data_IF_550364479682
#
_entry.id   IF_550364479682
#
_cell.length_a   1.000
_cell.length_b   1.000
_cell.length_c   1.000
_cell.angle_alpha   90.00
_cell.angle_beta   90.00
_cell.angle_gamma   90.00
#
_symmetry.space_group_name_H-M   'P 1'
#
loop_
_entity.id
_entity.type
_entity.pdbx_description
1 polymer ?
#
# COMPACT_ATOMS: atom_id res chain seq x y z
N UNK A 1 16.35 -16.54 5.06
CA UNK A 1 15.82 -15.52 6.17
C UNK A 1 14.74 -15.31 6.79
N UNK A 2 14.48 -16.38 8.45
CA UNK A 2 13.35 -16.52 8.69
C UNK A 2 12.80 -15.27 9.86
N UNK A 3 13.88 -14.40 10.03
CA UNK A 3 13.68 -13.46 10.78
C UNK A 3 12.37 -12.23 9.96
N UNK A 4 12.47 -12.35 8.68
CA UNK A 4 11.98 -11.28 7.86
C UNK A 4 10.26 -11.97 7.99
N UNK A 5 9.73 -10.55 8.08
CA UNK A 5 8.10 -11.62 8.59
C UNK A 5 7.21 -10.17 7.41
N UNK A 6 7.96 -9.14 6.99
CA UNK A 6 6.80 -8.10 5.95
C UNK A 6 8.26 -7.59 5.25
N UNK A 7 7.68 -7.04 3.99
CA UNK A 7 8.92 -6.66 2.98
C UNK A 7 7.72 -5.51 1.97
N UNK A 8 8.68 -4.66 1.70
CA UNK A 8 7.90 -3.54 0.92
C UNK A 8 8.45 -3.31 -0.20
N UNK A 9 8.17 -3.20 -1.33
CA UNK A 9 8.50 -3.10 -2.71
C UNK A 9 7.98 -1.68 -3.48
N UNK A 10 9.15 -1.10 -3.33
CA UNK A 10 8.72 0.28 -3.72
C UNK A 10 8.61 0.85 -5.39
N UNK A 11 7.14 1.79 -4.79
CA UNK A 11 6.51 1.95 -6.36
C UNK A 11 7.23 1.91 -7.39
N UNK A 12 8.48 2.61 -7.71
CA UNK A 12 9.40 2.56 -8.49
C UNK A 12 9.94 1.08 -8.89
N UNK A 13 9.93 0.32 -8.20
CA UNK A 13 10.55 -1.16 -8.84
C UNK A 13 10.25 -1.53 -10.37
N UNK A 14 10.97 -1.77 -10.93
CA UNK A 14 10.63 -1.96 -12.49
C UNK A 14 11.13 -3.56 -12.75
N UNK A 15 11.89 -4.25 -11.87
CA UNK A 15 12.43 -5.41 -12.17
C UNK A 15 13.34 -5.98 -10.76
N UNK A 16 12.74 -7.67 -10.62
CA UNK A 16 13.17 -8.64 -9.28
C UNK A 16 14.02 -9.76 -9.90
N UNK A 17 15.32 -9.48 -8.83
CA UNK A 17 16.21 -10.06 -9.37
C UNK A 17 15.83 -12.04 -8.88
N UNK A 18 16.91 -13.05 -9.32
CA UNK A 18 16.60 -14.19 -9.02
C UNK A 18 16.66 -14.28 -8.16
N UNK A 19 15.95 -15.08 -7.75
CA UNK A 19 15.96 -15.38 -6.31
C UNK A 19 15.90 -14.87 -4.84
N UNK A 20 15.65 -13.67 -5.58
CA UNK A 20 16.18 -12.57 -4.37
C UNK A 20 15.21 -12.22 -3.13
N UNK A 21 13.91 -12.98 -3.12
CA UNK A 21 13.48 -13.74 -1.67
C UNK A 21 13.56 -15.09 -1.50
N UNK A 22 14.47 -15.68 -1.87
CA UNK A 22 14.31 -17.22 -1.34
C UNK A 22 14.46 -17.72 -0.38
N UNK A 23 13.52 -18.97 0.15
CA UNK A 23 14.07 -18.91 1.83
C UNK A 23 13.79 -18.25 2.49
N UNK A 24 13.30 -16.90 2.57
CA UNK A 24 12.09 -16.03 3.03
C UNK A 24 11.22 -16.89 4.10
N UNK A 25 11.19 -17.84 4.84
CA UNK A 25 9.97 -18.61 4.93
C UNK A 25 9.17 -17.91 6.01
N UNK A 26 9.78 -16.83 6.65
CA UNK A 26 9.17 -16.32 7.71
C UNK A 26 8.11 -15.30 7.32
N UNK A 27 8.16 -14.77 6.12
CA UNK A 27 7.10 -13.97 5.57
C UNK A 27 5.69 -14.18 5.68
N UNK A 28 4.65 -13.19 5.96
CA UNK A 28 3.44 -13.57 6.02
C UNK A 28 2.88 -12.27 5.13
N UNK A 29 3.60 -11.10 5.01
CA UNK A 29 2.85 -10.20 4.41
C UNK A 29 3.89 -9.65 3.97
N UNK A 30 3.23 -9.02 2.08
CA UNK A 30 3.92 -8.33 1.33
C UNK A 30 3.53 -7.54 0.73
N UNK A 31 4.28 -6.06 0.81
CA UNK A 31 3.62 -4.74 0.44
C UNK A 31 3.86 -4.15 -0.80
N UNK A 32 3.42 -4.52 -2.29
CA UNK A 32 3.72 -3.84 -3.39
C UNK A 32 3.20 -2.39 -3.40
N UNK A 33 3.99 -1.62 -4.09
CA UNK A 33 3.72 -0.02 -4.15
C UNK A 33 3.52 0.08 -5.62
N UNK A 34 4.19 -0.49 -6.66
CA UNK A 34 4.08 -0.46 -7.80
C UNK A 34 2.96 -1.15 -8.80
N UNK A 35 2.61 0.15 -9.67
CA UNK A 35 1.05 -0.29 -10.34
C UNK A 35 1.33 -0.67 -11.51
N UNK A 36 2.65 -1.38 -11.68
CA UNK A 36 2.91 -2.27 -12.81
C UNK A 36 3.23 -3.80 -12.09
N UNK A 37 3.11 -4.41 -12.61
CA UNK A 37 4.03 -5.96 -12.04
C UNK A 37 5.35 -5.85 -12.43
N UNK A 38 6.47 -5.81 -11.89
CA UNK A 38 7.45 -5.49 -11.94
C UNK A 38 8.17 -6.83 -12.73
N UNK A 39 9.22 -7.13 -13.50
CA UNK A 39 9.37 -8.03 -14.11
C UNK A 39 10.31 -9.16 -13.17
N UNK A 40 10.17 -10.47 -13.48
CA UNK A 40 11.16 -11.47 -12.40
C UNK A 40 11.99 -11.62 -13.28
N UNK A 41 13.42 -12.16 -12.44
CA UNK A 41 14.26 -12.72 -12.94
C UNK A 41 14.42 -14.24 -13.97
N UNK A 42 14.96 -15.17 -14.62
CA UNK A 42 14.85 -15.59 -15.49
C UNK A 42 14.99 -17.15 -15.08
N UNK A 43 16.44 -17.30 -14.32
CA UNK A 43 16.83 -18.74 -13.51
C UNK A 43 16.04 -18.91 -12.54
N UNK A 44 16.00 -18.25 -11.40
CA UNK A 44 15.30 -18.80 -10.65
C UNK A 44 13.99 -18.12 -9.85
N UNK A 45 13.16 -18.56 -9.03
CA UNK A 45 12.36 -18.40 -8.82
C UNK A 45 12.24 -17.41 -7.29
N UNK A 46 11.72 -16.28 -7.88
CA UNK A 46 11.67 -14.85 -6.54
C UNK A 46 11.33 -15.82 -5.15
N UNK A 47 10.48 -16.50 -4.77
CA UNK A 47 9.61 -16.95 -3.61
C UNK A 47 10.22 -17.99 -3.49
N UNK A 48 10.86 -18.56 -4.21
CA UNK A 48 11.19 -19.94 -3.95
C UNK A 48 11.65 -20.45 -2.53
N UNK A 49 10.79 -21.36 -2.02
CA UNK A 49 10.99 -21.94 -0.40
C UNK A 49 10.19 -20.70 0.57
N UNK A 50 9.68 -20.10 0.02
CA UNK A 50 8.45 -18.75 0.71
C UNK A 50 7.13 -19.81 1.11
N UNK A 51 6.55 -19.74 2.27
CA UNK A 51 5.24 -20.31 2.56
C UNK A 51 4.42 -19.16 2.00
N UNK A 52 4.36 -19.24 0.61
CA UNK A 52 3.56 -17.87 0.29
C UNK A 52 1.91 -18.54 0.71
N UNK A 53 1.50 -19.35 1.20
CA UNK A 53 -0.16 -19.92 1.44
C UNK A 53 -0.32 -18.66 2.95
N UNK A 54 0.90 -19.07 3.62
CA UNK A 54 0.52 -17.70 4.68
C UNK A 54 1.19 -16.45 4.25
N UNK A 55 1.32 -16.22 3.44
CA UNK A 55 1.71 -14.83 3.28
C UNK A 55 0.77 -14.00 2.45
N UNK A 56 0.27 -12.84 2.71
CA UNK A 56 -0.99 -12.14 2.26
C UNK A 56 0.30 -10.99 1.01
N UNK A 57 -0.24 -11.06 -0.22
CA UNK A 57 0.07 -10.06 -0.76
C UNK A 57 -1.26 -8.84 -0.65
N UNK A 58 -0.41 -7.70 -0.38
CA UNK A 58 -0.60 -6.43 -0.90
C UNK A 58 -0.61 -5.64 -1.87
N UNK A 59 -1.05 -5.20 -2.63
CA UNK A 59 -1.35 -4.26 -4.12
C UNK A 59 -1.97 -3.13 -4.17
N UNK A 60 -1.92 -2.47 -5.10
CA UNK A 60 -2.81 -0.91 -5.36
C UNK A 60 -3.95 -1.57 -5.65
N UNK A 61 -5.01 -0.61 -5.16
CA UNK A 61 -6.09 -0.68 -5.65
C UNK A 61 -6.29 -0.34 -7.18
N UNK A 62 -6.56 -1.48 -7.99
CA UNK A 62 -7.38 -1.51 -9.23
C UNK A 62 -6.03 -2.32 -9.92
N UNK A 63 -4.70 -3.33 -9.64
CA UNK A 63 -4.23 -3.77 -9.66
C UNK A 63 -4.36 -5.12 -9.59
N UNK A 64 -5.43 -5.75 -8.46
CA UNK A 64 -5.63 -6.92 -8.11
C UNK A 64 -5.17 -8.35 -9.74
N UNK A 65 -5.82 -7.80 -10.55
CA UNK A 65 -6.00 -9.08 -11.83
C UNK A 65 -4.97 -8.58 -12.70
N UNK A 66 -3.89 -7.69 -12.76
CA UNK A 66 -2.59 -7.99 -13.18
C UNK A 66 -1.51 -8.47 -12.29
N UNK A 67 -1.70 -8.58 -11.25
CA UNK A 67 -0.89 -9.07 -10.00
C UNK A 67 -1.38 -10.88 -9.88
N UNK A 68 -2.70 -10.56 -9.80
CA UNK A 68 -3.32 -12.37 -9.97
C UNK A 68 -2.98 -13.07 -11.22
N UNK A 69 -2.54 -12.36 -12.24
CA UNK A 69 -2.36 -13.28 -13.74
C UNK A 69 -1.09 -13.34 -13.90
N UNK A 70 -0.41 -12.60 -13.21
CA UNK A 70 0.95 -12.50 -13.24
C UNK A 70 1.79 -13.85 -12.51
N UNK A 71 2.89 -13.62 -12.21
CA UNK A 71 4.01 -14.61 -11.75
C UNK A 71 3.89 -14.68 -9.81
N UNK A 72 3.49 -13.59 -9.49
CA UNK A 72 2.40 -13.10 -7.88
C UNK A 72 1.99 -14.09 -7.81
N UNK A 73 0.65 -14.16 -8.43
CA UNK A 73 -0.05 -14.83 -8.43
C UNK A 73 -0.15 -16.50 -8.65
N UNK A 74 1.18 -16.60 -9.39
CA UNK A 74 1.16 -17.96 -9.46
C UNK A 74 1.78 -18.68 -7.70
N UNK A 75 2.16 -18.11 -6.85
CA UNK A 75 2.95 -18.13 -5.06
C UNK A 75 1.73 -17.58 -4.45
N UNK A 76 1.04 -16.34 -4.42
CA UNK A 76 0.23 -15.75 -3.34
C UNK A 76 -1.07 -16.36 -4.00
N UNK A 77 -2.12 -17.03 -3.10
CA UNK A 77 -3.18 -17.31 -3.04
C UNK A 77 -4.29 -16.08 -2.58
N UNK A 78 -3.61 -15.72 -1.59
CA UNK A 78 -4.07 -14.41 -0.79
C UNK A 78 -3.36 -13.12 -1.35
N UNK A 79 -4.30 -12.74 -1.94
CA UNK A 79 -4.08 -10.71 -2.89
C UNK A 79 -5.52 -10.39 -1.86
N UNK A 80 -4.90 -8.60 -1.37
CA UNK A 80 -5.58 -7.93 -0.88
C UNK A 80 -5.32 -6.93 -1.77
N UNK A 81 -6.35 -5.56 -2.05
CA UNK A 81 -6.11 -4.43 -2.76
C UNK A 81 -6.00 -3.71 -1.48
N UNK A 82 -5.12 -2.40 -1.53
CA UNK A 82 -4.93 -1.26 -0.58
C UNK A 82 -4.59 0.05 -1.37
N UNK A 83 -5.32 0.97 -0.43
CA UNK A 83 -5.03 2.56 -1.34
C UNK A 83 -3.57 2.47 -0.69
N UNK A 84 -2.65 2.11 -1.98
CA UNK A 84 -1.23 2.28 -2.13
C UNK A 84 -0.37 3.74 -2.09
N UNK A 85 -1.59 4.91 -1.04
CA UNK A 85 -0.29 5.65 -1.43
C UNK A 85 0.91 5.83 -0.57
N UNK A 86 1.99 6.68 -0.61
CA UNK A 86 2.92 6.53 0.12
C UNK A 86 2.97 6.81 1.26
N UNK A 87 1.85 7.10 1.91
CA UNK A 87 1.58 7.88 3.19
C UNK A 87 0.97 6.34 4.33
N UNK A 88 1.63 5.67 5.20
CA UNK A 88 1.14 4.38 5.50
C UNK A 88 0.26 4.31 6.71
N UNK A 89 -0.69 4.69 6.68
CA UNK A 89 -1.71 5.31 7.37
C UNK A 89 -2.85 6.38 6.77
N UNK A 90 -3.54 6.48 5.80
CA UNK A 90 -4.89 7.18 5.80
C UNK A 90 -5.99 6.38 5.62
N UNK A 91 -6.02 6.97 7.39
CA UNK A 91 -7.41 5.83 8.04
C UNK A 91 -8.58 6.87 7.05
N UNK A 92 -9.15 6.04 6.09
CA UNK A 92 -10.19 6.70 5.27
C UNK A 92 -11.67 5.79 6.10
N UNK A 93 -11.66 6.55 7.31
CA UNK A 93 -12.82 6.52 7.87
C UNK A 93 -14.04 7.25 6.68
N UNK A 94 -14.93 6.24 6.54
CA UNK A 94 -16.08 6.75 5.68
C UNK A 94 -17.00 7.95 6.69
N UNK A 95 -17.43 7.24 7.64
CA UNK A 95 -18.43 7.73 8.62
C UNK A 95 -17.86 8.77 9.14
N UNK A 96 -17.24 9.41 9.06
CA UNK A 96 -16.55 11.07 9.85
C UNK A 96 -16.86 12.11 8.90
N UNK A 97 -17.86 13.14 9.91
CA UNK A 97 -18.25 13.88 9.62
C UNK A 97 -17.04 15.34 10.05
N UNK A 98 -17.26 16.29 9.27
CA UNK A 98 -16.05 17.52 9.22
C UNK A 98 -16.91 18.23 10.48
N UNK A 99 -16.26 18.55 11.24
CA UNK A 99 -16.89 19.29 13.01
C UNK A 99 -16.13 20.63 12.54
N UNK A 100 -14.97 20.84 11.73
CA UNK A 100 -14.51 22.00 11.89
C UNK A 100 -13.04 22.13 10.84
N UNK A 101 -13.12 23.60 10.23
CA UNK A 101 -11.89 23.54 9.40
C UNK A 101 -11.06 24.82 9.40
N UNK A 102 -9.76 24.83 9.13
CA UNK A 102 -8.90 25.36 9.59
C UNK A 102 -8.01 26.23 8.61
N UNK A 103 -7.47 27.25 8.45
CA UNK A 103 -6.29 27.72 7.63
C UNK A 103 -4.71 27.03 8.11
N UNK A 104 -4.07 27.17 7.31
CA UNK A 104 -2.55 26.74 7.48
C UNK A 104 -1.70 27.56 8.26
N UNK A 105 -2.64 28.95 9.05
CA UNK A 105 -2.48 29.68 10.14
C UNK A 105 -3.29 29.63 11.52
N UNK A 106 -4.34 28.13 10.91
CA UNK A 106 -5.10 28.27 12.48
C UNK A 106 -5.93 29.01 12.56
N UNK A 107 -6.22 29.92 11.38
CA UNK A 107 -7.87 30.74 11.49
C UNK A 107 -8.75 29.87 11.23
N UNK A 108 -10.10 29.89 11.90
CA UNK A 108 -11.34 28.80 11.36
C UNK A 108 -11.90 29.08 10.42
N UNK A 109 -12.34 28.49 9.46
CA UNK A 109 -12.72 28.52 8.05
C UNK A 109 -14.48 28.22 8.33
N UNK A 110 -15.18 29.58 7.64
CA UNK A 110 -16.94 29.06 7.76
C UNK A 110 -16.83 28.28 6.64
N UNK A 111 -16.12 27.79 5.44
CA UNK A 111 -16.29 27.64 4.07
C UNK A 111 -15.00 26.31 3.53
N UNK A 112 -14.82 25.64 2.55
CA UNK A 112 -13.84 24.89 1.84
C UNK A 112 -13.18 26.37 1.17
N UNK A 113 -11.77 26.70 1.37
CA UNK A 113 -11.47 27.96 0.70
C UNK A 113 -10.25 27.00 0.26
N UNK A 114 -9.79 27.82 -1.13
CA UNK A 114 -9.16 26.67 -2.26
C UNK A 114 -7.21 27.19 -1.59
N UNK A 115 -6.93 25.83 -1.58
CA UNK A 115 -5.78 25.50 -1.00
C UNK A 115 -5.95 24.89 -0.01
N UNK A 116 -4.69 24.31 0.95
CA UNK A 116 -4.47 23.65 1.99
C UNK A 116 -5.43 23.98 3.35
N UNK A 117 -6.87 23.38 3.79
CA UNK A 117 -6.88 23.13 4.81
C UNK A 117 -6.79 22.17 5.89
N UNK A 118 -6.81 22.12 7.26
CA UNK A 118 -6.79 21.47 7.82
C UNK A 118 -8.15 21.55 8.41
N UNK A 119 -8.42 20.14 8.43
CA UNK A 119 -10.47 19.39 9.02
C UNK A 119 -10.05 18.61 10.11
N UNK A 120 -10.79 18.80 10.88
CA UNK A 120 -10.98 18.04 12.39
C UNK A 120 -12.20 17.47 11.99
N UNK A 121 -12.36 16.48 11.87
CA UNK A 121 -12.99 15.38 12.00
C UNK A 121 -14.00 14.56 13.32
N UNK A 122 -14.93 13.96 13.26
CA UNK A 122 -15.64 13.74 14.43
C UNK A 122 -15.46 12.31 15.36
N UNK A 123 -14.37 11.78 14.54
CA UNK A 123 -13.63 10.65 15.21
C UNK A 123 -12.27 10.99 15.77
N UNK A 124 -12.10 12.50 15.99
CA UNK A 124 -10.58 13.16 16.86
C UNK A 124 -9.63 13.53 15.86
N UNK A 125 -10.46 12.74 14.67
CA UNK A 125 -8.63 12.70 13.84
C UNK A 125 -8.93 14.57 13.06
N UNK A 126 -7.50 14.46 12.42
CA UNK A 126 -7.09 15.99 11.78
C UNK A 126 -6.59 15.39 10.46
N UNK A 127 -7.44 15.97 9.42
CA UNK A 127 -6.07 15.50 7.88
C UNK A 127 -5.80 17.35 7.64
N UNK A 128 -5.26 17.06 6.16
CA UNK A 128 -4.69 18.15 5.86
C UNK A 128 -5.51 18.19 4.43
N UNK A 129 -6.16 18.55 4.06
CA UNK A 129 -7.23 18.56 2.90
C UNK A 129 -7.23 19.45 2.04
N UNK A 130 -6.48 19.51 0.74
CA UNK A 130 -6.40 20.37 -0.35
C UNK A 130 -7.85 20.56 -1.32
N UNK A 131 -8.53 22.00 -1.47
CA UNK A 131 -9.43 21.95 -1.96
C UNK A 131 -9.02 22.88 -3.34
N UNK A 132 -9.74 22.50 -4.49
CA UNK A 132 -9.36 22.92 -5.52
C UNK A 132 -10.04 24.07 -5.84
#
# INVERSE_FOLDING_TARGET
>A
CSGLTSLNLPAGITKIGDGAFRGCSGLTSIYVYAEKVPEKGYRYDVFERVDAKKCTLYVPMGTYDDYRLSYFGHYFENIVEFDATGIDKTTTSTDVEEVARYSVNGQRLSAPTKGLNIVKYSDGSVKKVAVQ
#
